data_IF_349587845093
#
_entry.id   IF_349587845093
#
_cell.length_a   1.000
_cell.length_b   1.000
_cell.length_c   1.000
_cell.angle_alpha   90.00
_cell.angle_beta   90.00
_cell.angle_gamma   90.00
#
_symmetry.space_group_name_H-M   'P 1'
#
loop_
_entity.id
_entity.type
_entity.pdbx_description
1 polymer ?
#
# COMPACT_ATOMS: atom_id res chain seq x y z
N UNK A 1 10.09 6.64 27.65
CA UNK A 1 10.01 6.47 26.12
C UNK A 1 8.73 6.72 25.43
N UNK A 2 8.29 7.47 24.64
CA UNK A 2 7.29 7.91 23.99
C UNK A 2 5.82 6.58 23.69
N UNK A 3 4.97 7.08 23.91
CA UNK A 3 4.01 5.79 23.64
C UNK A 3 3.19 5.76 22.07
N UNK A 4 3.96 7.18 21.34
CA UNK A 4 3.39 7.58 19.73
C UNK A 4 4.29 8.04 19.27
N UNK A 5 4.22 7.97 18.12
CA UNK A 5 5.05 8.38 16.99
C UNK A 5 4.35 9.59 16.03
N UNK A 6 5.34 10.63 15.72
CA UNK A 6 4.71 11.99 15.55
C UNK A 6 4.83 11.61 14.07
N UNK A 7 4.07 11.52 13.58
CA UNK A 7 3.66 11.87 12.06
C UNK A 7 3.92 13.01 10.97
N UNK A 8 4.37 12.71 9.75
CA UNK A 8 4.66 13.72 8.95
C UNK A 8 3.88 15.45 9.19
N UNK A 9 2.44 15.10 9.04
CA UNK A 9 1.45 15.99 10.04
C UNK A 9 1.57 16.87 11.30
N UNK A 10 2.46 15.92 12.06
CA UNK A 10 2.64 16.43 13.22
C UNK A 10 1.35 15.97 14.65
N UNK A 11 0.74 14.47 13.97
CA UNK A 11 0.04 13.91 14.78
C UNK A 11 0.68 13.04 15.55
N UNK A 12 0.38 13.25 16.62
CA UNK A 12 0.72 11.57 17.73
C UNK A 12 -0.09 10.61 17.72
N UNK A 13 0.42 10.16 17.26
CA UNK A 13 -0.41 8.50 16.34
C UNK A 13 0.29 7.30 17.68
N UNK A 14 -0.50 6.76 17.70
CA UNK A 14 -0.40 5.67 18.66
C UNK A 14 -0.73 3.89 18.39
N UNK A 15 0.40 3.48 17.70
CA UNK A 15 0.39 2.04 16.42
C UNK A 15 -0.22 0.92 17.17
N UNK A 16 -0.16 0.98 18.49
CA UNK A 16 -0.97 0.45 19.43
C UNK A 16 -1.89 0.12 19.89
N UNK A 17 -2.81 1.34 19.44
CA UNK A 17 -3.94 1.69 19.82
C UNK A 17 -4.43 2.72 19.03
N UNK A 18 -4.57 2.43 17.44
CA UNK A 18 -4.52 3.44 16.54
C UNK A 18 -6.08 3.49 16.43
N UNK A 19 -6.39 5.31 16.85
CA UNK A 19 -7.45 6.11 16.10
C UNK A 19 -7.79 6.35 15.17
N UNK A 20 -8.96 5.85 14.36
CA UNK A 20 -9.36 6.62 13.16
C UNK A 20 -9.15 7.58 12.72
N UNK A 21 -9.52 8.52 13.14
CA UNK A 21 -9.38 10.10 13.07
C UNK A 21 -8.04 10.49 12.71
N UNK A 22 -7.25 9.72 13.52
CA UNK A 22 -5.64 10.57 13.12
C UNK A 22 -4.88 9.69 12.19
N UNK A 23 -5.63 8.93 11.04
CA UNK A 23 -5.04 8.56 9.72
C UNK A 23 -5.55 9.89 8.46
N UNK A 24 -4.50 9.78 7.99
CA UNK A 24 -4.78 10.92 6.88
C UNK A 24 -3.56 10.63 5.86
N UNK A 25 -3.96 10.87 4.63
CA UNK A 25 -3.18 10.69 3.71
C UNK A 25 -2.35 10.87 3.31
N UNK A 26 -2.15 12.34 4.00
CA UNK A 26 -0.92 13.28 3.91
C UNK A 26 0.68 12.57 4.18
N UNK A 27 0.27 11.93 5.90
CA UNK A 27 1.19 11.18 6.48
C UNK A 27 1.18 9.63 5.79
N UNK A 28 -0.17 9.13 5.03
CA UNK A 28 0.61 7.93 4.63
C UNK A 28 1.07 7.88 3.08
N UNK A 29 0.64 8.85 2.12
CA UNK A 29 1.24 9.00 0.69
C UNK A 29 3.16 9.43 1.22
N UNK A 30 2.88 10.45 2.12
CA UNK A 30 4.42 10.80 2.61
C UNK A 30 5.37 10.16 2.61
N UNK A 31 5.08 9.44 3.88
CA UNK A 31 6.03 8.14 4.29
C UNK A 31 5.79 6.93 3.46
N UNK A 32 5.08 6.31 2.75
CA UNK A 32 4.94 5.25 2.23
C UNK A 32 6.14 5.94 0.79
N UNK A 33 6.06 7.27 0.41
CA UNK A 33 7.06 7.65 -0.58
C UNK A 33 8.51 7.31 -0.51
N UNK A 34 9.08 7.36 0.89
CA UNK A 34 10.15 7.28 1.58
C UNK A 34 10.80 5.44 1.64
N UNK A 35 9.34 5.11 2.28
CA UNK A 35 9.81 3.70 2.87
C UNK A 35 10.38 2.89 1.40
N UNK A 36 11.79 2.53 1.39
CA UNK A 36 12.44 1.26 0.22
C UNK A 36 11.68 0.04 0.71
N UNK A 37 10.97 -0.45 -0.64
CA UNK A 37 10.63 -1.84 -0.48
C UNK A 37 12.15 -2.58 -0.28
N UNK A 38 11.93 -4.28 0.45
CA UNK A 38 12.86 -5.03 0.48
C UNK A 38 13.88 -4.41 1.52
N UNK A 39 13.36 -3.62 2.59
CA UNK A 39 14.18 -3.42 3.71
C UNK A 39 15.96 -2.93 3.01
N UNK A 40 15.50 -1.83 1.60
CA UNK A 40 16.71 -1.60 1.01
C UNK A 40 17.25 -2.28 0.20
N UNK A 41 17.33 -3.87 0.44
CA UNK A 41 18.21 -4.21 -0.47
C UNK A 41 18.08 -4.55 -1.94
N UNK A 42 17.05 -3.68 -2.87
CA UNK A 42 16.62 -3.69 -3.92
C UNK A 42 17.91 -2.83 -4.88
N UNK A 43 18.14 -3.01 -6.22
CA UNK A 43 19.40 -2.73 -6.92
C UNK A 43 19.11 -1.07 -7.21
N UNK A 44 17.98 -0.65 -7.34
CA UNK A 44 17.18 0.62 -7.44
C UNK A 44 16.53 0.98 -6.36
N UNK A 45 16.45 2.44 -5.38
CA UNK A 45 15.36 2.38 -4.83
C UNK A 45 13.69 2.17 -5.63
N UNK A 46 13.26 1.96 -4.87
CA UNK A 46 11.83 1.99 -4.90
C UNK A 46 10.75 2.01 -3.88
N UNK A 47 9.92 2.93 -3.46
CA UNK A 47 9.27 3.10 -2.36
C UNK A 47 8.06 2.04 -2.14
N UNK A 48 7.24 1.91 -1.51
CA UNK A 48 6.06 1.41 -0.97
C UNK A 48 5.24 1.84 -1.72
N UNK A 49 4.96 3.40 -1.86
CA UNK A 49 4.23 4.36 -2.59
C UNK A 49 4.34 3.65 -4.28
N UNK A 50 5.33 3.39 -4.98
CA UNK A 50 5.75 3.38 -5.96
C UNK A 50 4.51 1.98 -6.24
N UNK A 51 4.69 0.91 -5.45
CA UNK A 51 4.02 -0.20 -5.95
C UNK A 51 2.80 -0.21 -5.16
N UNK A 52 2.18 0.60 -3.93
CA UNK A 52 0.83 0.81 -4.16
C UNK A 52 0.40 1.68 -5.28
N UNK A 53 1.00 2.54 -5.96
CA UNK A 53 0.53 3.42 -6.79
C UNK A 53 0.81 2.15 -8.00
N UNK A 54 1.68 1.33 -8.50
CA UNK A 54 1.62 0.59 -9.55
C UNK A 54 0.34 -0.98 -9.39
N UNK A 55 0.11 -1.09 -8.11
CA UNK A 55 -1.15 -2.24 -8.00
C UNK A 55 -2.94 -1.20 -8.28
N UNK A 56 -2.49 -0.58 -7.64
CA UNK A 56 -4.26 0.81 -8.39
C UNK A 56 -3.96 0.88 -9.28
N UNK A 57 -3.00 1.42 -10.73
CA UNK A 57 -2.81 1.55 -11.70
C UNK A 57 -3.74 -0.35 -12.57
N UNK A 58 -3.12 -1.05 -12.15
CA UNK A 58 -3.10 -2.21 -12.91
C UNK A 58 -4.97 -2.58 -11.77
N UNK A 59 -5.17 -2.45 -10.73
CA UNK A 59 -6.64 -2.24 -10.94
C UNK A 59 -7.23 -2.18 -11.82
N UNK A 60 -7.30 -0.50 -12.20
CA UNK A 60 -7.81 0.07 -12.95
C UNK A 60 -7.80 -0.72 -14.62
N UNK A 61 -6.74 -0.81 -15.23
CA UNK A 61 -6.47 -1.58 -16.32
C UNK A 61 -7.44 -2.67 -16.29
N UNK A 62 -7.20 -3.34 -15.19
CA UNK A 62 -8.43 -4.41 -15.25
C UNK A 62 -9.77 -4.54 -14.80
N UNK A 63 -9.77 -3.25 -15.35
CA UNK A 63 -11.05 -2.54 -15.25
C UNK A 63 -12.38 -3.06 -13.74
N UNK A 64 -11.34 -3.12 -12.79
CA UNK A 64 -12.12 -3.08 -11.19
C UNK A 64 -12.71 -1.79 -10.92
N UNK A 65 -13.78 -2.26 -10.05
CA UNK A 65 -14.48 -1.09 -9.16
C UNK A 65 -12.94 0.27 -8.75
N UNK A 66 -14.08 1.68 -8.68
CA UNK A 66 -13.05 2.67 -8.31
C UNK A 66 -13.02 2.29 -6.84
N UNK A 67 -13.81 1.16 -6.08
CA UNK A 67 -13.03 0.63 -4.47
C UNK A 67 -12.19 0.09 -4.47
N UNK A 68 -11.92 -1.51 -5.50
CA UNK A 68 -10.40 -2.04 -5.21
C UNK A 68 -9.60 -1.00 -5.50
N UNK A 69 -9.48 -0.38 -6.88
CA UNK A 69 -8.48 0.73 -7.21
C UNK A 69 -7.92 1.53 -6.11
N UNK A 70 -8.70 1.98 -5.18
CA UNK A 70 -8.39 2.57 -3.86
C UNK A 70 -8.20 1.60 -3.22
N UNK A 71 -8.67 0.89 -2.89
CA UNK A 71 -8.28 -0.35 -2.29
C UNK A 71 -6.58 -0.97 -2.04
N UNK A 72 -5.95 -1.02 -3.84
CA UNK A 72 -4.93 -1.41 -4.09
C UNK A 72 -4.07 -0.14 -3.82
N UNK A 73 -4.27 1.17 -3.59
CA UNK A 73 -3.67 2.18 -3.31
C UNK A 73 -3.39 2.18 -2.04
N UNK A 74 -4.24 1.77 -1.17
CA UNK A 74 -4.51 1.49 0.69
C UNK A 74 -3.57 0.53 1.08
N UNK A 75 -3.20 -0.38 0.56
CA UNK A 75 -3.28 -2.07 0.74
C UNK A 75 -2.22 -2.14 1.75
N UNK A 76 -0.78 -1.39 1.66
CA UNK A 76 0.24 -1.32 2.32
C UNK A 76 0.03 -0.15 3.58
N UNK A 77 -0.90 0.64 3.32
CA UNK A 77 -0.88 2.12 4.44
C UNK A 77 -0.87 1.98 5.61
N UNK A 78 -1.07 0.93 6.28
CA UNK A 78 -0.44 0.52 7.95
C UNK A 78 1.33 0.30 7.89
N UNK A 79 1.86 0.14 6.91
CA UNK A 79 3.46 0.21 6.88
C UNK A 79 4.02 1.66 7.21
N UNK A 80 2.86 3.10 7.07
CA UNK A 80 3.50 4.28 7.28
C UNK A 80 3.52 4.17 8.67
N UNK A 81 2.78 3.38 9.20
CA UNK A 81 2.67 3.74 10.75
C UNK A 81 3.46 2.30 11.92
N UNK A 82 4.09 0.97 11.00
CA UNK A 82 3.92 -0.03 11.49
C UNK A 82 5.55 -0.16 11.08
N UNK A 83 5.78 0.21 9.87
CA UNK A 83 7.15 -0.02 9.26
C UNK A 83 6.51 -1.33 8.12
N UNK A 84 7.54 -1.82 6.84
CA UNK A 84 7.40 -2.71 5.77
C UNK A 84 8.67 -3.67 6.40
N UNK A 85 7.58 -4.78 7.22
CA UNK A 85 8.64 -6.21 7.80
C UNK A 85 8.60 -6.99 6.47
N UNK A 86 9.91 -7.82 6.41
CA UNK A 86 9.55 -8.89 5.24
C UNK A 86 8.74 -9.99 5.29
N UNK A 87 8.23 -10.43 4.55
CA UNK A 87 7.69 -11.55 4.79
C UNK A 87 7.66 -12.98 5.28
N UNK A 88 9.29 -13.13 5.42
CA UNK A 88 9.50 -14.75 5.74
C UNK A 88 9.53 -14.24 7.70
N UNK A 89 9.71 -12.73 8.13
CA UNK A 89 10.39 -12.37 9.63
C UNK A 89 8.67 -12.61 9.70
N UNK A 90 7.55 -11.56 9.52
CA UNK A 90 6.13 -11.37 9.79
C UNK A 90 5.37 -12.44 10.03
N UNK A 91 5.60 -13.54 8.97
CA UNK A 91 5.49 -14.90 9.64
C UNK A 91 6.09 -15.48 11.04
N UNK A 92 7.02 -14.86 11.92
CA UNK A 92 6.85 -15.46 13.30
C UNK A 92 6.97 -14.47 13.96
N UNK A 93 6.07 -13.01 13.67
CA UNK A 93 5.23 -12.36 14.47
C UNK A 93 4.08 -12.16 14.27
N UNK A 94 3.04 -13.37 15.36
CA UNK A 94 1.66 -13.35 14.57
C UNK A 94 0.99 -12.11 15.58
N UNK A 95 1.58 -11.38 16.93
CA UNK A 95 0.61 -10.13 17.10
C UNK A 95 1.24 -9.10 16.29
N UNK A 96 1.87 -9.14 15.36
CA UNK A 96 2.24 -8.07 14.25
C UNK A 96 1.37 -8.02 13.44
N UNK A 97 1.15 -8.90 12.58
CA UNK A 97 0.30 -9.76 11.85
C UNK A 97 -1.45 -9.27 12.18
N UNK A 98 -1.72 -9.52 13.40
CA UNK A 98 -3.23 -9.05 14.02
C UNK A 98 -3.72 -7.37 14.23
N UNK A 99 -2.26 -6.94 14.49
CA UNK A 99 -1.84 -5.08 14.49
C UNK A 99 -2.21 -4.49 13.23
N UNK A 100 -1.69 -5.60 12.57
CA UNK A 100 -1.51 -4.64 10.77
C UNK A 100 -2.82 -5.28 9.88
N UNK A 101 -3.57 -6.56 9.87
CA UNK A 101 -4.80 -6.17 9.49
C UNK A 101 -5.81 -5.77 10.32
N UNK A 102 -5.78 -5.58 11.67
CA UNK A 102 -7.08 -4.34 12.18
C UNK A 102 -6.46 -2.91 11.72
N UNK A 103 -5.45 -2.45 11.68
CA UNK A 103 -5.42 -1.10 11.57
C UNK A 103 -5.64 -1.14 9.66
N UNK A 104 -5.37 -1.85 8.86
CA UNK A 104 -5.91 -2.00 7.18
C UNK A 104 -7.15 -2.34 7.28
N UNK A 105 -7.74 -2.45 8.08
CA UNK A 105 -9.58 -3.12 8.17
C UNK A 105 -10.16 -1.31 8.74
N UNK A 106 -9.72 -0.82 9.60
CA UNK A 106 -9.75 0.53 10.13
C UNK A 106 -9.76 1.62 8.94
N UNK A 107 -8.24 1.84 8.19
CA UNK A 107 -7.90 2.30 6.87
C UNK A 107 -9.09 2.20 6.26
N UNK A 108 -9.29 1.03 5.59
CA UNK A 108 -10.59 0.54 5.01
C UNK A 108 -12.08 1.01 5.18
N UNK A 109 -12.24 1.13 6.55
CA UNK A 109 -13.72 1.75 6.91
C UNK A 109 -13.83 3.26 6.95
N UNK A 110 -12.53 4.01 7.01
CA UNK A 110 -12.46 5.04 6.83
C UNK A 110 -12.54 5.43 5.68
N UNK A 111 -12.04 5.14 4.72
CA UNK A 111 -11.59 5.51 3.21
C UNK A 111 -12.13 5.25 1.88
N UNK A 112 -12.90 3.75 2.34
CA UNK A 112 -14.04 3.49 1.52
C UNK A 112 -15.22 2.96 2.02
N UNK A 113 -15.22 3.60 3.46
CA UNK A 113 -16.86 3.00 4.44
C UNK A 113 -16.97 1.43 4.67
N UNK A 114 -16.48 0.99 4.42
CA UNK A 114 -16.17 -0.97 4.82
C UNK A 114 -15.19 -1.32 4.57
N UNK A 115 -14.69 -2.43 5.29
CA UNK A 115 -13.67 -2.99 4.82
C UNK A 115 -13.81 -3.87 3.89
N UNK A 116 -12.95 -5.15 3.50
CA UNK A 116 -12.97 -5.55 2.03
C UNK A 116 -13.85 -6.67 2.17
N UNK A 117 -14.38 -7.49 1.30
CA UNK A 117 -15.23 -8.62 1.33
C UNK A 117 -13.83 -9.85 1.00
N UNK A 118 -13.92 -11.37 1.27
CA UNK A 118 -13.34 -12.10 1.01
C UNK A 118 -13.15 -11.81 -0.40
N UNK A 119 -14.12 -11.86 -1.25
CA UNK A 119 -13.44 -11.80 -2.66
C UNK A 119 -13.02 -10.28 -3.47
N UNK A 120 -12.98 -9.46 -2.47
CA UNK A 120 -12.06 -8.47 -3.01
C UNK A 120 -10.71 -8.67 -2.36
N UNK A 121 -10.53 -9.14 -1.05
CA UNK A 121 -9.27 -9.45 -0.96
C UNK A 121 -8.15 -10.44 -1.60
N UNK A 122 -9.13 -10.87 -2.16
CA UNK A 122 -8.82 -12.15 -2.99
C UNK A 122 -8.19 -11.40 -4.40
N UNK A 123 -9.33 -10.68 -4.67
CA UNK A 123 -8.54 -9.84 -6.19
C UNK A 123 -7.38 -8.50 -5.99
N UNK A 124 -7.65 -8.34 -4.76
CA UNK A 124 -6.12 -7.62 -3.92
C UNK A 124 -4.92 -8.41 -4.25
N UNK A 125 -5.01 -9.84 -3.26
CA UNK A 125 -3.85 -10.36 -3.46
C UNK A 125 -3.32 -11.11 -4.67
N UNK A 126 -4.26 -11.06 -5.42
CA UNK A 126 -3.86 -11.59 -7.27
C UNK A 126 -2.58 -10.09 -7.77
N UNK A 127 -3.24 -9.05 -7.77
CA UNK A 127 -2.61 -8.04 -7.83
C UNK A 127 -1.00 -7.96 -7.41
N UNK A 128 -1.08 -7.89 -5.97
CA UNK A 128 -0.20 -7.12 -4.82
C UNK A 128 1.19 -8.53 -5.54
N UNK A 129 0.32 -10.32 -5.49
CA UNK A 129 1.57 -10.93 -5.90
C UNK A 129 2.26 -11.05 -7.42
N UNK A 130 1.23 -10.48 -8.11
CA UNK A 130 1.80 -10.49 -9.57
C UNK A 130 2.62 -8.84 -9.49
N UNK A 131 2.71 -8.14 -8.86
CA UNK A 131 3.58 -6.96 -8.71
C UNK A 131 4.76 -7.75 -8.15
N UNK A 132 4.76 -8.28 -6.67
CA UNK A 132 5.81 -8.31 -5.96
C UNK A 132 6.62 -9.89 -6.09
N UNK A 133 6.17 -10.54 -8.24
CA UNK A 133 7.23 -11.32 -8.61
C UNK A 133 7.92 -10.33 -9.65
N UNK A 134 7.73 -9.26 -10.06
CA UNK A 134 8.30 -8.51 -10.82
C UNK A 134 9.15 -7.66 -10.05
N UNK A 135 8.63 -7.32 -8.76
CA UNK A 135 9.80 -6.80 -7.89
C UNK A 135 11.06 -7.63 -7.40
N UNK A 136 10.71 -8.97 -7.01
CA UNK A 136 11.90 -10.09 -6.60
C UNK A 136 12.38 -9.89 -7.76
N UNK A 137 12.22 -10.48 -9.09
CA UNK A 137 12.85 -10.54 -10.22
C UNK A 137 13.66 -9.24 -10.60
N UNK A 138 13.13 -7.91 -10.68
CA UNK A 138 13.95 -6.84 -11.42
C UNK A 138 14.49 -6.21 -10.50
N UNK A 139 13.76 -5.68 -9.24
CA UNK A 139 14.31 -5.13 -7.99
C UNK A 139 15.58 -6.01 -7.07
N UNK A 140 15.24 -7.28 -6.96
CA UNK A 140 16.05 -8.02 -6.43
C UNK A 140 16.95 -8.84 -7.19
N UNK A 141 16.39 -9.52 -8.16
CA UNK A 141 17.72 -10.51 -8.95
C UNK A 141 17.07 -11.75 -8.91
N UNK A 142 15.99 -12.10 -8.09
CA UNK A 142 15.88 -13.51 -8.03
C UNK A 142 15.09 -14.29 -9.01
N UNK A 143 15.75 -15.23 -9.24
CA UNK A 143 14.67 -16.46 -10.48
C UNK A 143 13.80 -17.11 -9.84
N UNK A 144 12.63 -16.64 -10.95
CA UNK A 144 11.59 -17.20 -10.10
C UNK A 144 11.08 -18.48 -10.97
N UNK A 145 10.83 -19.60 -10.46
CA UNK A 145 10.21 -20.92 -10.91
C UNK A 145 9.46 -20.84 -12.17
N UNK A 146 8.18 -19.99 -11.61
CA UNK A 146 7.01 -19.33 -12.40
C UNK A 146 6.98 -18.98 -13.10
N UNK A 147 5.77 -18.63 -14.45
CA UNK A 147 5.97 -18.08 -15.80
C UNK A 147 5.39 -16.55 -15.10
N UNK A 148 6.43 -15.48 -15.92
CA UNK A 148 5.83 -13.81 -15.10
C UNK A 148 4.24 -13.99 -15.34
N UNK A 149 3.62 -13.41 -14.43
CA UNK A 149 2.22 -12.86 -14.20
C UNK A 149 1.95 -11.89 -15.45
N UNK A 150 0.47 -12.09 -16.26
CA UNK A 150 0.22 -10.99 -17.01
C UNK A 150 -0.05 -9.36 -16.10
N UNK A 151 0.46 -8.34 -16.95
CA UNK A 151 -0.11 -7.10 -16.32
C UNK A 151 -0.38 -6.35 -17.35
N UNK A 152 -1.28 -5.20 -16.92
CA UNK A 152 -2.14 -4.34 -18.37
C UNK A 152 -1.68 -3.29 -18.02
N UNK A 153 -0.32 -3.54 -17.15
CA UNK A 153 0.29 -1.72 -16.90
C UNK A 153 2.03 -2.11 -17.84
N UNK A 154 2.52 -0.87 -17.95
CA UNK A 154 4.14 -0.62 -18.50
C UNK A 154 4.66 -0.51 -17.22
N UNK A 155 4.89 -1.75 -16.58
CA UNK A 155 5.81 -1.79 -15.12
C UNK A 155 7.23 -1.20 -15.38
N UNK A 156 8.05 0.16 -14.79
CA UNK A 156 9.16 0.61 -15.46
C UNK A 156 9.92 1.13 -13.92
N UNK A 157 10.89 0.50 -13.23
CA UNK A 157 11.75 0.42 -12.56
C UNK A 157 13.04 1.45 -12.35
N UNK A 158 12.65 2.80 -12.45
CA UNK A 158 12.88 4.28 -13.08
C UNK A 158 12.76 5.06 -11.41
N UNK A 159 14.09 5.44 -11.10
CA UNK A 159 13.90 5.86 -9.69
C UNK A 159 13.95 7.49 -9.91
N UNK A 160 12.28 7.36 -9.34
CA UNK A 160 11.63 9.04 -8.94
C UNK A 160 11.88 9.57 -7.96
N UNK A 161 11.74 11.49 -7.83
CA UNK A 161 11.78 12.16 -6.57
C UNK A 161 10.64 11.39 -6.23
N UNK A 162 10.76 11.39 -4.16
CA UNK A 162 9.70 11.00 -3.49
C UNK A 162 8.78 11.77 -3.52
N UNK A 163 8.49 13.40 -3.67
CA UNK A 163 7.73 14.42 -3.26
C UNK A 163 6.44 13.72 -4.96
N UNK A 164 7.62 13.50 -5.96
CA UNK A 164 6.39 12.51 -7.21
C UNK A 164 5.58 11.75 -6.92
N UNK A 165 6.21 10.87 -5.96
CA UNK A 165 5.60 9.75 -5.63
C UNK A 165 4.78 10.31 -4.89
N UNK A 166 5.07 10.88 -3.98
CA UNK A 166 3.59 11.36 -2.96
C UNK A 166 2.47 11.94 -3.81
N UNK A 167 2.88 13.10 -4.55
CA UNK A 167 1.87 13.52 -5.29
C UNK A 167 1.26 12.95 -6.05
N UNK A 168 1.33 12.04 -6.80
CA UNK A 168 0.86 11.42 -7.67
C UNK A 168 -0.18 9.93 -7.12
N UNK A 169 0.57 9.87 -5.81
CA UNK A 169 -0.52 8.91 -5.04
C UNK A 169 -1.30 9.62 -4.07
N UNK A 170 -1.44 11.12 -3.86
CA UNK A 170 -2.52 11.63 -2.80
C UNK A 170 -3.20 11.92 -4.23
N UNK A 171 -3.01 12.34 -5.66
CA UNK A 171 -3.76 12.75 -6.97
C UNK A 171 -4.97 11.55 -7.04
N UNK A 172 -4.00 10.05 -7.47
CA UNK A 172 -5.22 9.00 -7.15
C UNK A 172 -5.85 8.84 -6.12
N UNK A 173 -5.79 8.79 -5.38
CA UNK A 173 -6.31 8.64 -3.97
C UNK A 173 -7.57 9.76 -4.58
N UNK A 174 -7.03 11.19 -4.12
CA UNK A 174 -8.09 12.26 -4.36
C UNK A 174 -9.78 11.94 -5.15
N UNK A 175 -8.96 11.25 -6.75
CA UNK A 175 -9.46 10.78 -7.93
C UNK A 175 -10.89 9.74 -7.49
N UNK A 176 -10.13 8.89 -6.76
CA UNK A 176 -10.96 7.83 -6.38
C UNK A 176 -11.78 7.81 -5.50
N UNK A 177 -11.53 9.10 -4.34
CA UNK A 177 -12.31 8.93 -3.21
C UNK A 177 -13.33 9.76 -3.56
N UNK A 178 -13.20 10.00 -4.20
CA UNK A 178 -14.87 11.46 -5.13
C UNK A 178 -15.72 10.47 -5.63
N UNK A 179 -15.32 9.50 -6.41
CA UNK A 179 -15.71 8.46 -7.02
C UNK A 179 -16.60 7.03 -5.63
N UNK A 180 -16.16 6.86 -4.84
CA UNK A 180 -16.29 6.24 -4.18
C UNK A 180 -17.60 6.67 -3.48
N UNK A 181 -17.36 7.76 -2.79
CA UNK A 181 -18.12 8.01 -2.13
C UNK A 181 -19.87 8.77 -2.34
N UNK A 182 -19.56 9.28 -4.11
CA UNK A 182 -20.33 9.79 -4.76
C UNK A 182 -21.61 8.59 -5.28
N UNK A 183 -21.13 7.34 -4.61
CA UNK A 183 -21.97 5.84 -4.89
C UNK A 183 -22.27 5.23 -3.84
N UNK A 184 -21.78 5.77 -2.74
CA UNK A 184 -22.87 5.86 -1.47
C UNK A 184 -24.44 6.32 -0.82
N UNK A 185 -24.17 7.72 -1.87
CA UNK A 185 -25.44 8.10 -1.34
C UNK A 185 -26.43 8.00 -2.57
#
# INVERSE_FOLDING_TARGET
>A
MSEYITTYTGKHFKPTEPDPELFDIADIAHALSLICRGNGHVKTFWSVGEHCICCAKEAKERGLSDKMVLACLLHDASECYMSDVPSPFKKELPEYNEREERMLSMIYEKFLGSDLTPEEKMQLNAIDKAMLWYDLTFLLGEKQESEAPELHIDLRYEVRAFGEVEEEYRRIFEEQLITVQNKII
#
